data_IF_595932624383
#
_entry.id   IF_595932624383
#
_cell.length_a   1.000
_cell.length_b   1.000
_cell.length_c   1.000
_cell.angle_alpha   90.00
_cell.angle_beta   90.00
_cell.angle_gamma   90.00
#
_symmetry.space_group_name_H-M   'P 1'
#
loop_
_entity.id
_entity.type
_entity.pdbx_description
1 polymer ?
#
# COMPACT_ATOMS: atom_id res chain seq x y z
N UNK A 1 -3.53 11.94 -16.86
CA UNK A 1 -3.58 10.47 -16.60
C UNK A 1 -3.67 9.77 -17.98
N UNK A 2 -3.10 8.93 -18.66
CA UNK A 2 -3.13 7.97 -19.78
C UNK A 2 -4.47 7.63 -20.17
N UNK A 3 -5.39 7.45 -18.84
CA UNK A 3 -6.48 6.71 -18.84
C UNK A 3 -6.53 5.34 -18.82
N UNK A 4 -5.13 4.54 -18.44
CA UNK A 4 -4.44 3.32 -18.58
C UNK A 4 -5.13 2.56 -17.24
N UNK A 5 -5.12 1.11 -16.95
CA UNK A 5 -5.03 0.78 -16.16
C UNK A 5 -4.20 0.34 -15.55
N UNK A 6 -3.70 0.25 -14.16
CA UNK A 6 -1.93 -0.74 -13.74
C UNK A 6 -1.47 -1.80 -14.62
N UNK A 7 -0.97 -1.89 -15.65
CA UNK A 7 -0.77 -3.16 -16.29
C UNK A 7 0.07 -4.43 -15.54
N UNK A 8 0.84 -3.32 -14.57
CA UNK A 8 1.99 -4.57 -14.01
C UNK A 8 1.32 -5.24 -13.05
N UNK A 9 0.10 -5.72 -12.92
CA UNK A 9 -0.52 -6.44 -11.94
C UNK A 9 -1.05 -5.82 -10.45
N UNK A 10 -1.09 -4.07 -10.70
CA UNK A 10 -1.66 -3.33 -9.89
C UNK A 10 -3.07 -3.54 -9.37
N UNK A 11 -3.57 -3.93 -10.63
CA UNK A 11 -5.26 -4.55 -10.36
C UNK A 11 -5.35 -5.49 -9.72
N UNK A 12 -4.63 -6.14 -9.34
CA UNK A 12 -5.07 -7.51 -8.34
C UNK A 12 -3.82 -7.70 -7.19
N UNK A 13 -2.49 -6.84 -7.18
CA UNK A 13 -2.23 -6.66 -5.95
C UNK A 13 -2.05 -5.50 -4.70
N UNK A 14 -2.82 -4.35 -5.93
CA UNK A 14 -3.05 -3.38 -4.48
C UNK A 14 -4.29 -3.26 -3.92
N UNK A 15 -5.16 -3.91 -4.13
CA UNK A 15 -6.55 -4.66 -4.01
C UNK A 15 -6.30 -5.31 -2.62
N UNK A 16 -5.17 -6.45 -2.71
CA UNK A 16 -4.88 -7.22 -1.40
C UNK A 16 -4.27 -6.60 -0.70
N UNK A 17 -3.83 -5.60 -0.62
CA UNK A 17 -2.89 -4.64 -0.01
C UNK A 17 -3.12 -3.79 0.84
N UNK A 18 -4.10 -2.82 0.45
CA UNK A 18 -4.49 -1.05 0.88
C UNK A 18 -6.26 -1.48 0.93
N UNK A 19 -6.52 -2.93 0.40
CA UNK A 19 -8.05 -2.73 0.69
C UNK A 19 -8.73 -1.83 -0.87
N UNK A 20 -10.05 -3.01 -0.61
CA UNK A 20 -10.69 -2.40 -2.41
C UNK A 20 -10.98 -0.72 -2.17
N UNK A 21 -11.72 -0.66 -1.12
CA UNK A 21 -11.86 1.26 -1.48
C UNK A 21 -10.79 2.00 -1.89
N UNK A 22 -9.60 1.84 -0.95
CA UNK A 22 -8.53 2.60 -0.98
C UNK A 22 -7.70 2.43 -2.68
N UNK A 23 -7.59 1.34 -3.06
CA UNK A 23 -7.32 0.35 -4.22
C UNK A 23 -7.64 1.19 -5.12
N UNK A 24 -9.56 1.36 -5.06
CA UNK A 24 -10.04 2.09 -6.52
C UNK A 24 -9.79 3.77 -6.23
N UNK A 25 -10.16 3.95 -5.36
CA UNK A 25 -9.56 5.65 -5.28
C UNK A 25 -8.32 5.67 -5.89
N UNK A 26 -7.21 5.38 -5.52
CA UNK A 26 -5.80 5.46 -5.90
C UNK A 26 -5.67 4.73 -7.69
N UNK A 27 -6.34 3.66 -8.02
CA UNK A 27 -6.57 3.71 -9.45
C UNK A 27 -7.47 4.42 -10.44
N UNK A 28 -8.39 4.82 -10.34
CA UNK A 28 -9.48 5.54 -10.72
C UNK A 28 -8.90 7.16 -10.79
N UNK A 29 -8.44 7.44 -9.57
CA UNK A 29 -8.47 9.16 -9.48
C UNK A 29 -6.82 9.14 -9.46
N UNK A 30 -6.03 8.48 -9.47
CA UNK A 30 -4.73 8.85 -9.93
C UNK A 30 -3.73 9.92 -8.93
N UNK A 31 -4.41 9.82 -7.85
CA UNK A 31 -3.92 11.00 -7.19
C UNK A 31 -2.72 10.55 -6.53
N UNK A 32 -1.53 11.43 -5.98
CA UNK A 32 -0.26 10.84 -5.72
C UNK A 32 -1.15 11.13 -3.62
N UNK A 33 -0.29 9.84 -3.03
CA UNK A 33 -0.24 9.59 -2.02
C UNK A 33 0.97 9.82 -0.84
N UNK A 34 0.98 10.59 -0.38
CA UNK A 34 1.54 10.86 1.15
C UNK A 34 2.77 10.01 1.70
N UNK A 35 3.46 9.89 2.11
CA UNK A 35 4.45 8.63 2.52
C UNK A 35 3.69 8.13 3.69
N UNK A 36 3.20 9.01 4.80
CA UNK A 36 2.44 8.85 6.11
C UNK A 36 0.85 7.96 6.05
N UNK A 37 0.76 8.93 4.80
CA UNK A 37 -0.90 7.80 4.74
C UNK A 37 -0.13 6.32 3.71
N UNK A 38 0.67 6.51 3.31
CA UNK A 38 1.12 4.94 2.51
C UNK A 38 1.31 3.76 3.69
N UNK A 39 2.15 4.76 4.66
CA UNK A 39 2.46 3.55 5.72
C UNK A 39 1.34 3.18 6.42
N UNK A 40 0.18 4.34 6.77
CA UNK A 40 -1.10 3.95 7.69
C UNK A 40 -1.74 2.94 6.73
N UNK A 41 -2.14 2.74 5.23
CA UNK A 41 -2.65 2.04 4.42
C UNK A 41 -2.62 0.54 4.75
N UNK A 42 -0.54 0.58 4.24
CA UNK A 42 -0.35 -0.75 4.10
C UNK A 42 0.30 -0.69 3.16
N UNK A 43 0.67 0.14 2.04
CA UNK A 43 1.27 0.40 0.71
C UNK A 43 2.96 0.35 1.07
N UNK A 44 3.43 0.70 2.92
CA UNK A 44 4.20 0.71 2.76
C UNK A 44 5.04 0.43 4.27
N UNK A 45 6.02 -0.24 4.45
CA UNK A 45 6.24 -1.15 5.82
C UNK A 45 7.21 -1.03 6.47
N UNK A 46 7.91 0.74 6.18
CA UNK A 46 8.67 1.42 6.96
C UNK A 46 8.88 2.52 6.13
N UNK A 47 8.94 3.76 7.34
CA UNK A 47 9.58 4.99 6.92
C UNK A 47 10.64 5.72 7.63
N UNK A 48 11.64 6.60 6.91
CA UNK A 48 12.35 6.94 7.43
C UNK A 48 12.33 8.38 7.57
N UNK A 49 13.01 8.95 8.22
CA UNK A 49 13.09 10.41 8.00
C UNK A 49 14.19 10.78 7.16
N UNK A 50 14.59 12.18 6.50
CA UNK A 50 15.42 12.58 5.99
C UNK A 50 16.32 13.46 6.78
N UNK A 51 17.78 13.08 6.45
CA UNK A 51 18.85 13.41 7.06
C UNK A 51 18.63 14.79 6.93
N UNK A 52 19.28 15.84 8.02
CA UNK A 52 19.97 16.88 7.81
C UNK A 52 21.42 17.05 7.40
N UNK A 53 21.65 18.46 7.04
CA UNK A 53 23.42 18.60 6.49
C UNK A 53 24.00 18.33 7.41
N UNK A 54 24.91 17.68 6.46
CA UNK A 54 26.40 16.85 6.81
C UNK A 54 27.45 16.67 6.05
N UNK A 55 28.06 16.39 6.39
CA UNK A 55 29.83 16.18 5.33
C UNK A 55 29.65 15.80 4.10
N UNK A 56 28.53 15.24 3.62
CA UNK A 56 27.74 15.60 1.87
C UNK A 56 26.50 16.37 1.49
N UNK A 57 26.04 16.05 0.58
CA UNK A 57 24.55 17.03 0.37
C UNK A 57 23.61 16.17 1.02
N UNK A 58 22.67 16.69 2.06
CA UNK A 58 21.37 15.91 2.37
C UNK A 58 20.52 14.93 1.96
N UNK A 59 20.70 14.61 0.36
CA UNK A 59 20.29 14.58 -0.63
C UNK A 59 20.80 13.40 -0.70
N UNK A 60 22.11 13.11 -0.84
CA UNK A 60 22.89 12.21 -1.06
C UNK A 60 23.01 11.20 0.51
N UNK A 61 23.51 11.72 1.54
CA UNK A 61 22.85 11.39 2.67
C UNK A 61 21.76 10.51 2.99
N UNK A 62 20.74 11.35 2.51
CA UNK A 62 19.62 10.51 3.00
C UNK A 62 19.58 9.00 2.08
N UNK A 63 20.16 9.06 0.64
CA UNK A 63 19.73 8.07 0.07
C UNK A 63 20.94 6.94 0.60
N UNK A 64 22.21 7.36 1.10
CA UNK A 64 22.64 6.57 1.30
C UNK A 64 22.19 6.04 2.61
N UNK A 65 21.57 6.78 3.75
CA UNK A 65 21.32 6.15 4.86
C UNK A 65 20.04 5.40 4.46
N UNK A 66 18.97 5.48 3.79
CA UNK A 66 17.87 4.97 3.02
C UNK A 66 18.34 3.35 2.47
N UNK A 67 19.39 3.46 2.03
CA UNK A 67 20.19 2.36 1.34
C UNK A 67 21.23 1.00 3.00
N UNK A 68 21.41 1.79 3.92
CA UNK A 68 22.48 0.85 5.50
C UNK A 68 20.81 0.60 5.53
N UNK A 69 19.84 1.14 5.98
CA UNK A 69 18.35 0.77 6.47
C UNK A 69 17.50 -0.11 5.51
N UNK A 70 17.71 -0.19 4.53
CA UNK A 70 17.15 -1.50 3.76
C UNK A 70 17.59 -2.00 4.26
N UNK A 71 19.23 -2.36 4.01
CA UNK A 71 20.04 -3.88 4.29
C UNK A 71 19.45 -4.02 5.79
N UNK A 72 20.01 -3.58 6.64
CA UNK A 72 18.93 -3.84 8.23
C UNK A 72 18.09 -4.68 8.00
N UNK A 73 16.69 -3.98 6.97
CA UNK A 73 15.93 -4.68 7.00
C UNK A 73 15.51 -6.13 6.37
N UNK A 74 16.48 -5.38 5.30
CA UNK A 74 16.41 -7.18 4.96
C UNK A 74 17.07 -8.32 5.49
N UNK A 75 18.12 -8.03 6.41
CA UNK A 75 18.60 -8.98 7.29
C UNK A 75 17.56 -9.32 8.19
N UNK A 76 17.06 -8.12 8.83
CA UNK A 76 15.65 -8.57 9.73
C UNK A 76 14.36 -9.45 9.07
N UNK A 77 14.29 -9.17 7.80
CA UNK A 77 13.46 -10.72 7.40
C UNK A 77 14.06 -12.11 7.29
N UNK A 78 15.55 -11.98 7.01
CA UNK A 78 15.79 -13.05 6.87
C UNK A 78 16.21 -13.98 8.29
N UNK A 79 16.29 -13.29 8.62
CA UNK A 79 16.33 -13.42 10.59
C UNK A 79 15.40 -13.60 11.45
N UNK A 80 13.90 -13.59 10.53
CA UNK A 80 12.96 -13.88 11.03
C UNK A 80 12.41 -13.01 12.35
N UNK A 81 13.18 -12.03 12.36
CA UNK A 81 12.47 -11.10 13.51
C UNK A 81 11.97 -10.09 13.07
N UNK A 82 11.80 -9.91 11.53
CA UNK A 82 10.77 -9.06 10.76
C UNK A 82 9.85 -9.90 10.42
N UNK A 83 8.49 -9.85 10.45
CA UNK A 83 7.10 -10.54 9.81
C UNK A 83 7.49 -10.26 8.22
N UNK A 84 7.19 -11.05 7.53
CA UNK A 84 7.16 -11.16 6.06
C UNK A 84 5.73 -10.03 5.93
N UNK A 85 4.95 -10.58 6.29
CA UNK A 85 3.57 -10.32 5.87
C UNK A 85 2.43 -9.26 7.29
N UNK A 86 2.05 -8.04 6.83
CA UNK A 86 1.66 -6.91 7.59
C UNK A 86 0.44 -8.04 8.21
N UNK A 87 -0.68 -7.94 9.54
CA UNK A 87 -1.59 -8.59 9.61
C UNK A 87 -2.85 -7.58 9.12
N UNK A 88 -3.72 -7.95 8.84
CA UNK A 88 -5.00 -7.38 8.43
C UNK A 88 -5.35 -6.72 9.75
N UNK A 89 -5.87 -5.46 9.48
CA UNK A 89 -6.41 -4.99 10.66
C UNK A 89 -7.67 -5.43 10.95
N UNK A 90 -8.31 -5.69 12.13
CA UNK A 90 -9.78 -6.44 12.70
C UNK A 90 -10.89 -5.81 11.46
N UNK A 91 -10.93 -4.07 11.36
CA UNK A 91 -11.90 -3.72 10.28
C UNK A 91 -12.02 -3.94 8.67
N UNK A 92 -10.20 -4.77 8.66
CA UNK A 92 -10.17 -4.84 7.40
C UNK A 92 -10.67 -6.51 7.27
N UNK A 93 -10.27 -6.96 7.86
CA UNK A 93 -10.52 -8.50 8.29
C UNK A 93 -12.48 -8.49 8.09
N UNK A 94 -13.17 -7.49 9.22
CA UNK A 94 -14.47 -7.60 8.94
C UNK A 94 -14.95 -7.29 8.00
N UNK A 95 -14.58 -6.35 6.62
CA UNK A 95 -15.00 -5.94 5.43
C UNK A 95 -14.82 -7.34 4.60
N UNK A 96 -13.58 -7.93 4.86
CA UNK A 96 -13.20 -9.12 3.75
C UNK A 96 -14.40 -10.33 4.09
N UNK A 97 -14.37 -10.41 5.26
CA UNK A 97 -15.67 -11.04 5.90
C UNK A 97 -17.03 -10.92 4.88
N UNK A 98 -17.02 -9.80 4.95
CA UNK A 98 -18.90 -8.92 4.76
C UNK A 98 -18.76 -9.42 2.96
N UNK A 99 -17.73 -9.07 2.37
CA UNK A 99 -17.23 -9.52 0.84
C UNK A 99 -17.47 -10.51 0.28
N UNK A 100 -17.36 -11.13 1.44
CA UNK A 100 -17.50 -12.94 1.16
C UNK A 100 -18.71 -13.82 1.00
N UNK A 101 -19.51 -12.95 1.22
CA UNK A 101 -21.15 -13.55 1.20
C UNK A 101 -21.63 -12.85 -0.26
N UNK A 102 -22.00 -13.98 -0.87
CA UNK A 102 -22.66 -13.65 -2.36
C UNK A 102 -23.75 -12.69 -2.40
N UNK A 103 -24.43 -12.47 -1.73
CA UNK A 103 -25.54 -11.33 -1.21
C UNK A 103 -25.02 -10.20 -1.56
N UNK A 104 -23.86 -9.98 -0.34
CA UNK A 104 -23.38 -8.47 -0.02
C UNK A 104 -22.71 -7.88 -1.91
N UNK A 105 -21.94 -8.97 -2.33
CA UNK A 105 -20.98 -8.84 -3.45
C UNK A 105 -22.02 -8.63 -4.52
N UNK A 106 -23.24 -9.13 -4.77
CA UNK A 106 -23.95 -9.16 -5.43
C UNK A 106 -24.87 -7.88 -5.86
N UNK A 107 -25.40 -7.65 -4.24
CA UNK A 107 -25.66 -6.16 -4.26
C UNK A 107 -25.06 -4.99 -4.36
N UNK A 108 -23.99 -4.97 -4.09
CA UNK A 108 -22.46 -3.83 -4.69
C UNK A 108 -22.30 -3.52 -5.91
N UNK A 109 -22.58 -5.02 -6.40
CA UNK A 109 -22.10 -4.82 -7.96
C UNK A 109 -23.32 -4.22 -8.95
N UNK A 110 -24.55 -4.56 -8.20
CA UNK A 110 -26.12 -4.18 -8.71
C UNK A 110 -26.09 -3.11 -8.80
N UNK A 111 -25.37 -2.09 -7.93
CA UNK A 111 -25.64 -1.23 -7.28
C UNK A 111 -24.60 0.57 -8.54
N UNK A 112 -23.35 -0.73 -9.33
CA UNK A 112 -22.62 -0.12 -10.10
C UNK A 112 -23.51 -0.36 -11.59
N UNK A 113 -23.96 -1.53 -11.79
CA UNK A 113 -24.48 -1.58 -12.89
C UNK A 113 -25.81 -1.06 -13.19
N UNK A 114 -26.59 -0.66 -11.79
CA UNK A 114 -28.17 0.29 -12.18
C UNK A 114 -27.91 1.75 -12.24
N UNK A 115 -26.86 2.57 -12.85
CA UNK A 115 -26.56 3.29 -12.81
C UNK A 115 -26.36 3.83 -14.18
N UNK A 116 -26.49 3.35 -15.19
CA UNK A 116 -26.47 3.66 -16.60
C UNK A 116 -28.06 3.68 -16.68
#
# INVERSE_FOLDING_TARGET
MLGLLPGAGGTQRLPKMVGLPSAFDMMLTGRNIRADKAKKMGLVDQLVDPLGPGLKSPEERTIDYLEEVAIEYARGIVSKKIPIRREKGRMEKIQDYVMSFEFVRNQIYKTVHGSQ
#
